data_IF_011176097962
#
_entry.id   IF_011176097962
#
_cell.length_a   1.000
_cell.length_b   1.000
_cell.length_c   1.000
_cell.angle_alpha   90.00
_cell.angle_beta   90.00
_cell.angle_gamma   90.00
#
_symmetry.space_group_name_H-M   'P 1'
#
loop_
_entity.id
_entity.type
_entity.pdbx_description
1 polymer ?
#
# COMPACT_ATOMS: atom_id res chain seq x y z
N UNK A 1 15.31 -7.15 -16.94
CA UNK A 1 15.88 -8.04 -17.08
C UNK A 1 16.99 -6.42 -16.61
N UNK A 2 18.43 -6.69 -15.53
CA UNK A 2 19.23 -5.85 -15.19
C UNK A 2 19.46 -4.54 -16.50
N UNK A 3 19.53 -3.56 -16.47
CA UNK A 3 20.08 -2.82 -17.75
C UNK A 3 21.79 -3.21 -17.69
N UNK A 4 22.54 -2.85 -19.24
CA UNK A 4 23.40 -2.79 -19.91
C UNK A 4 24.64 -2.29 -18.71
N UNK A 5 24.37 -1.34 -18.12
CA UNK A 5 25.25 -1.02 -17.14
C UNK A 5 25.27 -1.64 -15.76
N UNK A 6 24.05 -2.63 -15.22
CA UNK A 6 24.36 -3.41 -14.11
C UNK A 6 25.06 -4.70 -14.00
N UNK A 7 26.28 -4.21 -13.51
CA UNK A 7 27.44 -5.12 -13.40
C UNK A 7 27.96 -5.52 -12.15
N UNK A 8 28.17 -6.38 -11.79
CA UNK A 8 29.22 -6.34 -10.44
C UNK A 8 30.56 -7.57 -10.44
N UNK A 9 31.61 -6.04 -10.39
CA UNK A 9 33.29 -6.79 -10.27
C UNK A 9 33.67 -8.12 -9.46
N UNK A 10 33.79 -9.23 -10.02
CA UNK A 10 34.41 -10.41 -9.13
C UNK A 10 35.70 -10.84 -9.50
N UNK A 11 36.41 -9.99 -9.73
CA UNK A 11 37.71 -9.25 -9.54
C UNK A 11 38.78 -8.79 -10.71
N UNK A 12 39.82 -8.79 -11.29
CA UNK A 12 40.91 -8.08 -11.60
C UNK A 12 40.00 -7.56 -12.80
N UNK A 13 39.18 -6.89 -13.01
CA UNK A 13 38.88 -5.99 -14.41
C UNK A 13 37.91 -7.22 -15.07
N UNK A 14 37.43 -8.08 -14.36
CA UNK A 14 36.33 -9.11 -14.58
C UNK A 14 35.06 -8.27 -13.99
N UNK A 15 33.68 -7.87 -14.86
CA UNK A 15 32.53 -7.64 -14.75
C UNK A 15 31.51 -8.92 -15.08
N UNK A 16 30.62 -9.31 -14.07
CA UNK A 16 29.31 -9.97 -14.35
C UNK A 16 28.09 -9.77 -14.08
N UNK A 17 27.62 -9.71 -15.63
CA UNK A 17 26.27 -8.76 -15.58
C UNK A 17 25.27 -9.15 -14.36
N UNK A 18 24.51 -8.62 -13.89
CA UNK A 18 23.47 -9.10 -12.63
C UNK A 18 22.10 -9.66 -13.17
N UNK A 19 21.80 -10.84 -12.49
CA UNK A 19 20.67 -11.95 -13.10
C UNK A 19 19.75 -11.66 -11.98
N UNK A 20 18.63 -11.06 -12.12
CA UNK A 20 17.69 -10.93 -11.24
C UNK A 20 16.95 -12.71 -10.82
N UNK A 21 16.72 -12.69 -9.56
CA UNK A 21 16.22 -14.10 -9.47
C UNK A 21 14.61 -14.00 -8.64
N UNK A 22 13.74 -14.54 -9.64
CA UNK A 22 12.23 -14.18 -9.83
C UNK A 22 11.67 -14.89 -8.99
N UNK A 23 12.06 -15.98 -7.98
CA UNK A 23 11.61 -16.44 -6.86
C UNK A 23 11.89 -16.05 -5.52
N UNK A 24 11.41 -16.30 -4.41
CA UNK A 24 12.42 -16.52 -3.12
C UNK A 24 13.36 -17.46 -3.13
N UNK A 25 14.52 -17.45 -2.28
CA UNK A 25 15.43 -18.60 -1.78
C UNK A 25 15.00 -19.77 -1.59
N UNK A 26 13.96 -20.13 -0.67
CA UNK A 26 12.96 -20.89 -0.44
C UNK A 26 12.67 -21.50 -1.67
N UNK A 27 12.01 -21.12 -2.09
CA UNK A 27 11.19 -21.86 -3.86
C UNK A 27 12.42 -21.98 -4.41
N UNK A 28 13.65 -21.55 -4.52
CA UNK A 28 14.89 -22.06 -5.41
C UNK A 28 15.13 -23.15 -5.13
N UNK A 29 15.01 -23.07 -3.29
CA UNK A 29 16.02 -23.95 -2.74
C UNK A 29 14.98 -25.69 -2.79
N UNK A 30 13.84 -25.65 -2.92
CA UNK A 30 12.46 -26.62 -3.03
C UNK A 30 12.78 -27.25 -4.36
N UNK A 31 12.84 -26.46 -5.64
CA UNK A 31 13.14 -26.40 -6.92
C UNK A 31 14.38 -27.09 -7.28
N UNK A 32 15.71 -26.97 -6.67
CA UNK A 32 16.94 -27.55 -6.23
C UNK A 32 16.66 -29.04 -5.84
N UNK A 33 16.23 -29.16 -4.47
CA UNK A 33 15.78 -30.66 -4.03
C UNK A 33 14.94 -31.18 -5.07
N UNK A 34 13.98 -31.16 -5.77
CA UNK A 34 13.66 -31.80 -6.31
C UNK A 34 13.99 -32.26 -7.89
N UNK A 35 14.60 -31.12 -8.65
CA UNK A 35 15.70 -31.44 -9.40
C UNK A 35 17.06 -32.26 -8.98
N UNK A 36 17.40 -32.13 -8.03
CA UNK A 36 18.63 -33.04 -7.69
C UNK A 36 18.32 -33.56 -6.17
N UNK A 37 17.67 -34.54 -5.96
CA UNK A 37 17.14 -35.21 -4.86
C UNK A 37 18.75 -35.57 -3.95
N UNK A 38 19.43 -36.13 -4.93
CA UNK A 38 20.73 -36.50 -4.00
C UNK A 38 21.83 -35.87 -3.41
N UNK A 39 22.01 -34.76 -3.66
CA UNK A 39 22.27 -33.79 -3.33
C UNK A 39 22.16 -33.47 -1.70
N UNK A 40 23.04 -33.73 -0.63
CA UNK A 40 22.61 -33.02 0.35
C UNK A 40 22.97 -31.82 0.59
N UNK A 41 22.23 -30.74 0.66
CA UNK A 41 22.72 -29.69 1.56
C UNK A 41 21.73 -28.63 1.88
N UNK A 42 22.22 -28.42 3.52
CA UNK A 42 21.10 -27.69 4.32
C UNK A 42 20.21 -26.11 3.40
N UNK A 43 19.73 -25.79 3.99
CA UNK A 43 18.97 -24.31 3.40
C UNK A 43 19.90 -23.35 3.51
N UNK A 44 20.62 -23.22 4.68
CA UNK A 44 21.52 -21.70 5.00
C UNK A 44 22.59 -21.98 4.22
N UNK A 45 23.10 -23.41 3.76
CA UNK A 45 23.95 -23.82 3.07
C UNK A 45 23.87 -23.20 1.29
N UNK A 46 23.08 -23.59 0.99
CA UNK A 46 22.30 -23.19 0.20
C UNK A 46 22.30 -21.40 -0.58
N UNK A 47 21.99 -20.65 0.38
CA UNK A 47 21.76 -19.26 0.40
C UNK A 47 23.01 -19.17 0.41
N UNK A 48 24.25 -19.15 0.91
CA UNK A 48 25.49 -18.60 0.96
C UNK A 48 26.39 -18.98 -0.42
N UNK A 49 25.90 -20.06 -1.27
CA UNK A 49 26.43 -20.45 -2.33
C UNK A 49 25.83 -19.68 -3.40
N UNK A 50 25.01 -18.86 -3.44
CA UNK A 50 24.29 -17.67 -4.02
C UNK A 50 25.73 -16.95 -4.43
N UNK A 51 25.55 -17.06 -6.30
CA UNK A 51 26.68 -15.62 -6.86
C UNK A 51 26.34 -14.32 -6.15
N UNK A 52 27.26 -13.59 -6.51
CA UNK A 52 26.98 -12.44 -6.11
C UNK A 52 26.39 -10.94 -7.54
N UNK A 53 26.70 -11.91 -8.19
CA UNK A 53 25.63 -11.25 -9.18
C UNK A 53 24.53 -11.94 -9.57
N UNK A 54 23.91 -13.05 -8.94
CA UNK A 54 22.13 -13.31 -8.95
C UNK A 54 21.86 -12.37 -7.81
N UNK A 55 20.90 -11.76 -8.08
CA UNK A 55 20.39 -10.58 -6.85
C UNK A 55 18.66 -11.50 -7.00
N UNK A 56 18.19 -11.02 -5.92
CA UNK A 56 16.85 -11.34 -5.63
C UNK A 56 16.13 -10.10 -6.22
N UNK A 57 15.10 -10.39 -7.13
CA UNK A 57 14.13 -9.51 -7.03
C UNK A 57 13.14 -8.99 -6.07
N UNK A 58 13.22 -7.52 -5.69
CA UNK A 58 13.04 -6.63 -4.91
C UNK A 58 13.20 -6.91 -3.60
N UNK A 59 14.70 -7.30 -3.68
CA UNK A 59 15.83 -6.89 -2.24
C UNK A 59 16.15 -5.34 -2.21
N UNK A 60 16.47 -5.40 -1.17
CA UNK A 60 16.84 -3.66 -0.76
C UNK A 60 17.58 -3.61 -1.88
N UNK A 61 17.41 -2.06 -2.25
CA UNK A 61 17.79 -1.15 -3.11
C UNK A 61 17.33 -1.37 -4.39
N UNK A 62 16.92 -2.56 -4.98
CA UNK A 62 16.19 -2.79 -6.57
C UNK A 62 15.47 -1.79 -7.36
N UNK A 63 13.90 -1.90 -6.06
CA UNK A 63 13.03 -1.32 -6.38
C UNK A 63 12.09 -1.10 -5.12
N UNK A 64 11.16 0.06 -4.97
CA UNK A 64 10.53 0.33 -4.26
C UNK A 64 9.66 1.52 -4.77
N UNK A 65 8.38 0.81 -4.32
CA UNK A 65 6.76 1.19 -4.84
C UNK A 65 6.29 1.78 -3.95
N UNK A 66 5.05 2.77 -3.78
CA UNK A 66 4.42 2.96 -3.65
C UNK A 66 4.85 3.84 -1.91
N UNK A 67 6.25 4.57 -2.19
CA UNK A 67 6.52 5.47 -0.82
C UNK A 67 5.53 6.60 -0.95
N UNK A 68 5.40 6.88 0.30
CA UNK A 68 4.96 8.53 0.42
C UNK A 68 5.48 9.74 -0.53
N UNK A 69 5.24 10.56 -1.03
CA UNK A 69 5.97 11.51 -1.69
C UNK A 69 5.97 13.16 -0.68
N UNK A 70 5.26 13.05 -0.07
CA UNK A 70 5.65 13.97 1.11
C UNK A 70 7.22 13.52 2.11
N UNK A 71 7.38 12.28 2.28
CA UNK A 71 8.18 11.50 2.91
C UNK A 71 9.17 11.68 1.51
N UNK A 72 9.51 11.29 0.30
CA UNK A 72 10.23 10.96 -0.07
C UNK A 72 11.20 12.62 -1.01
N UNK A 73 10.08 13.56 -1.02
CA UNK A 73 10.55 14.87 -1.34
C UNK A 73 11.11 15.36 -0.34
N UNK A 74 11.33 15.35 1.00
CA UNK A 74 12.14 15.67 1.78
C UNK A 74 13.34 15.03 1.82
N UNK A 75 13.09 13.12 2.06
CA UNK A 75 14.63 12.34 1.63
C UNK A 75 15.50 13.44 0.53
N UNK A 76 14.97 13.48 -0.62
CA UNK A 76 14.86 14.23 -1.66
C UNK A 76 15.67 15.44 -2.13
N UNK A 77 15.28 16.17 -1.22
CA UNK A 77 15.77 17.01 -0.35
C UNK A 77 17.05 17.19 0.24
N UNK A 78 17.08 16.03 1.15
CA UNK A 78 18.11 16.38 2.14
C UNK A 78 19.26 15.18 1.30
N UNK A 79 19.02 14.71 0.80
CA UNK A 79 20.40 13.98 -0.48
C UNK A 79 21.01 14.97 -1.17
N UNK A 80 20.30 15.87 -1.83
CA UNK A 80 20.76 17.31 -2.48
C UNK A 80 21.99 17.62 -2.36
N UNK A 81 22.10 17.85 -0.88
CA UNK A 81 23.48 18.72 -0.61
C UNK A 81 24.64 17.45 0.27
N UNK A 82 23.99 15.71 0.29
CA UNK A 82 24.97 15.29 0.51
C UNK A 82 24.83 14.76 2.19
N UNK A 83 24.60 15.16 2.70
CA UNK A 83 24.83 15.15 4.49
C UNK A 83 24.54 14.15 5.10
N UNK A 84 25.45 13.70 5.87
CA UNK A 84 25.20 12.40 6.75
C UNK A 84 23.56 13.05 7.56
N UNK A 85 22.94 13.21 6.91
CA UNK A 85 21.85 14.02 8.42
C UNK A 85 20.63 13.36 7.98
N UNK A 86 19.92 13.13 8.23
CA UNK A 86 18.19 12.74 7.88
C UNK A 86 17.12 13.74 8.12
N UNK A 87 15.83 13.60 7.64
CA UNK A 87 15.07 14.63 7.77
C UNK A 87 14.33 14.33 9.15
N UNK A 88 14.59 13.62 9.69
CA UNK A 88 14.49 13.43 11.14
C UNK A 88 14.86 13.95 12.19
N UNK A 89 16.67 14.13 11.95
CA UNK A 89 17.34 14.93 12.31
C UNK A 89 17.12 16.48 12.24
N UNK A 90 16.38 16.92 10.75
CA UNK A 90 15.97 18.44 10.79
C UNK A 90 14.38 18.89 11.40
N UNK A 91 13.63 17.31 11.40
CA UNK A 91 12.23 17.82 12.78
C UNK A 91 12.91 18.34 13.94
N UNK A 92 13.97 17.35 14.60
CA UNK A 92 14.68 17.69 16.28
C UNK A 92 14.99 18.80 16.21
N UNK A 93 15.68 19.79 15.25
CA UNK A 93 15.90 21.11 15.19
C UNK A 93 14.56 21.97 15.34
N UNK A 94 13.76 21.63 14.83
CA UNK A 94 12.41 22.50 14.64
C UNK A 94 11.58 22.26 16.64
N UNK A 95 11.61 21.60 16.99
CA UNK A 95 10.60 20.93 17.93
C UNK A 95 11.53 20.31 19.20
N UNK A 96 10.80 20.65 20.27
CA UNK A 96 11.31 20.19 21.49
C UNK A 96 10.99 19.04 21.78
N UNK A 97 10.01 18.20 21.21
CA UNK A 97 10.04 16.33 21.07
C UNK A 97 8.79 16.28 19.81
N UNK A 98 9.57 15.32 19.11
CA UNK A 98 8.73 14.81 18.03
C UNK A 98 7.82 13.92 18.47
N UNK A 99 7.47 13.40 19.99
CA UNK A 99 6.70 12.09 20.46
C UNK A 99 5.37 13.24 20.94
N UNK A 100 5.46 14.25 20.88
CA UNK A 100 4.65 15.29 20.94
C UNK A 100 3.51 16.28 20.17
N UNK A 101 2.08 15.70 20.41
CA UNK A 101 1.26 16.42 19.36
C UNK A 101 1.66 17.91 19.35
N UNK A 102 1.57 18.51 20.31
CA UNK A 102 1.65 19.65 20.27
C UNK A 102 2.65 20.44 19.38
N UNK A 103 4.11 19.82 19.74
CA UNK A 103 4.97 20.27 19.01
C UNK A 103 4.96 19.86 17.29
N UNK A 104 4.46 18.43 16.97
CA UNK A 104 4.44 18.25 15.73
C UNK A 104 3.27 19.14 14.77
N UNK A 105 2.15 19.43 15.25
CA UNK A 105 1.26 20.22 14.70
C UNK A 105 1.72 21.80 14.86
N UNK A 106 2.14 22.09 15.41
CA UNK A 106 2.60 23.65 15.43
C UNK A 106 2.08 24.62 16.79
N UNK A 107 1.32 23.73 17.40
CA UNK A 107 0.87 24.48 18.53
C UNK A 107 1.91 24.73 19.88
N UNK A 108 2.97 23.96 20.04
CA UNK A 108 3.93 24.24 20.97
C UNK A 108 4.79 25.45 20.96
N UNK A 109 4.57 26.63 22.16
CA UNK A 109 4.62 27.64 22.16
C UNK A 109 6.61 27.91 22.70
N UNK A 110 6.53 26.52 23.26
CA UNK A 110 8.01 26.31 23.90
C UNK A 110 8.74 25.79 22.89
N UNK A 111 8.45 25.64 21.37
CA UNK A 111 9.13 25.08 20.21
C UNK A 111 10.29 26.06 19.71
N UNK A 112 11.54 25.59 19.19
CA UNK A 112 12.56 26.36 18.43
C UNK A 112 12.11 27.04 17.27
N UNK A 113 11.30 26.29 16.45
CA UNK A 113 10.33 26.81 15.63
C UNK A 113 11.41 26.65 14.15
N UNK A 114 10.53 26.98 13.09
CA UNK A 114 11.30 26.92 11.77
C UNK A 114 12.91 27.95 11.48
N UNK A 115 12.73 29.36 12.61
CA UNK A 115 13.95 30.01 12.85
C UNK A 115 15.16 29.32 13.05
N UNK A 116 15.09 28.45 14.22
CA UNK A 116 16.42 27.55 14.55
C UNK A 116 16.70 26.52 13.42
N UNK A 117 15.77 26.67 12.75
CA UNK A 117 15.95 25.73 11.68
C UNK A 117 16.87 26.43 10.21
N UNK A 118 16.11 27.08 10.10
CA UNK A 118 17.08 28.37 8.93
C UNK A 118 18.40 28.89 9.76
N UNK A 119 18.71 29.25 11.25
CA UNK A 119 19.75 29.77 11.36
C UNK A 119 20.30 28.20 11.19
N UNK A 120 20.11 26.92 11.58
CA UNK A 120 21.25 26.06 11.47
C UNK A 120 21.87 25.30 9.95
N UNK A 121 20.42 26.12 8.80
CA UNK A 121 20.88 25.91 7.54
C UNK A 121 21.84 26.74 7.41
N UNK A 122 21.27 28.28 7.58
CA UNK A 122 22.54 29.04 7.61
C UNK A 122 23.96 28.78 7.53
N UNK A 123 24.23 28.27 9.05
CA UNK A 123 25.61 27.88 9.32
C UNK A 123 26.22 26.78 8.42
N UNK A 124 25.43 25.60 8.45
CA UNK A 124 25.95 24.31 7.67
C UNK A 124 26.25 24.69 5.89
N UNK A 125 25.45 25.56 5.34
CA UNK A 125 25.61 25.92 4.19
C UNK A 125 26.38 27.06 4.20
N UNK A 126 26.87 28.02 4.74
CA UNK A 126 27.75 28.66 4.68
C UNK A 126 29.24 28.91 3.91
N UNK A 127 29.52 28.17 3.45
CA UNK A 127 30.54 27.74 2.29
C UNK A 127 29.45 28.05 0.59
N UNK A 128 28.49 28.42 0.59
CA UNK A 128 27.55 28.73 -0.58
C UNK A 128 26.83 30.08 -0.33
N UNK A 129 27.26 30.57 -1.56
CA UNK A 129 26.50 32.46 -1.62
C UNK A 129 25.17 31.77 -1.97
N UNK A 130 23.90 32.71 -1.21
CA UNK A 130 23.00 32.88 -1.38
C UNK A 130 22.08 32.61 -2.88
N UNK A 131 22.94 33.24 -4.23
CA UNK A 131 22.54 32.88 -5.44
C UNK A 131 23.20 32.32 -5.82
N UNK A 132 24.27 30.96 -5.83
CA UNK A 132 24.57 30.35 -6.31
C UNK A 132 23.53 28.84 -6.49
N UNK A 133 23.48 28.20 -7.34
CA UNK A 133 22.79 27.58 -7.59
C UNK A 133 22.60 26.23 -7.16
N UNK A 134 21.55 25.09 -6.67
CA UNK A 134 21.48 24.09 -6.37
C UNK A 134 20.98 23.32 -7.29
N UNK A 135 21.07 21.94 -7.12
CA UNK A 135 20.51 20.62 -8.35
C UNK A 135 19.63 19.80 -7.76
N UNK A 136 18.04 19.57 -7.37
CA UNK A 136 17.39 18.56 -6.57
C UNK A 136 16.05 17.87 -7.31
N UNK A 137 15.99 16.50 -6.96
CA UNK A 137 14.84 16.28 -7.50
C UNK A 137 13.86 16.26 -6.40
N UNK A 138 12.60 16.15 -7.22
CA UNK A 138 11.28 16.02 -6.43
C UNK A 138 9.93 15.51 -7.15
N UNK A 139 9.36 14.61 -6.78
CA UNK A 139 7.88 14.12 -6.67
C UNK A 139 7.05 15.92 -7.23
N UNK A 140 6.25 15.75 -8.46
CA UNK A 140 5.74 17.05 -8.17
C UNK A 140 4.13 16.09 -9.07
N UNK A 141 2.91 16.40 -8.92
CA UNK A 141 2.00 16.54 -10.00
C UNK A 141 1.24 17.08 -10.16
N UNK A 142 0.81 17.01 -11.67
CA UNK A 142 0.19 18.39 -12.43
C UNK A 142 -1.21 17.16 -13.25
N UNK A 143 -0.37 16.64 -14.24
CA UNK A 143 -1.33 15.87 -14.88
C UNK A 143 -1.39 14.22 -14.53
N UNK A 144 0.00 14.22 -14.08
CA UNK A 144 0.22 12.77 -13.54
C UNK A 144 1.31 13.17 -12.54
N UNK A 145 2.26 11.90 -11.56
CA UNK A 145 3.29 12.03 -10.79
C UNK A 145 4.22 11.59 -11.91
N UNK A 146 5.30 12.86 -11.32
CA UNK A 146 6.28 12.65 -12.28
C UNK A 146 7.70 13.38 -11.14
N UNK A 147 8.76 12.67 -11.61
CA UNK A 147 9.96 12.87 -10.86
C UNK A 147 10.82 14.25 -11.62
N UNK A 148 11.08 15.41 -11.21
CA UNK A 148 11.02 16.42 -12.12
C UNK A 148 12.76 16.76 -11.56
N UNK A 149 13.44 17.55 -11.99
CA UNK A 149 14.75 18.07 -11.45
C UNK A 149 14.32 19.76 -11.63
N UNK A 150 15.05 20.29 -10.66
CA UNK A 150 14.61 21.68 -9.98
C UNK A 150 15.59 22.10 -9.80
N UNK A 151 16.31 23.45 -10.51
CA UNK A 151 17.73 23.90 -10.23
C UNK A 151 16.60 25.09 -9.30
N UNK A 152 17.25 25.43 -8.17
CA UNK A 152 17.18 26.87 -7.92
C UNK A 152 17.84 27.69 -6.57
N UNK A 153 17.96 28.36 -6.44
CA UNK A 153 19.39 29.46 -5.52
C UNK A 153 18.88 28.49 -4.31
N UNK A 154 20.30 28.69 -3.34
CA UNK A 154 20.65 28.21 -1.87
C UNK A 154 19.42 29.12 -1.16
N UNK A 155 19.47 30.08 -1.33
CA UNK A 155 18.27 30.48 -0.52
C UNK A 155 16.81 29.72 -0.64
N UNK A 156 16.57 30.24 -1.95
CA UNK A 156 15.10 29.69 -2.43
C UNK A 156 15.05 28.00 -1.82
N UNK A 157 16.19 27.29 -2.51
CA UNK A 157 15.71 25.73 -1.59
C UNK A 157 15.78 26.04 -0.14
N UNK A 158 16.54 26.33 0.83
CA UNK A 158 16.27 26.68 1.94
C UNK A 158 14.96 26.80 2.45
N UNK A 159 14.11 27.71 1.97
CA UNK A 159 12.95 28.28 2.19
C UNK A 159 12.08 26.91 1.69
N UNK A 160 12.49 26.08 0.62
CA UNK A 160 11.53 24.76 0.03
C UNK A 160 11.78 23.14 1.33
N UNK A 161 13.09 23.87 2.07
CA UNK A 161 13.53 22.59 2.57
C UNK A 161 12.66 22.75 3.98
N UNK A 162 12.86 23.95 4.60
CA UNK A 162 12.08 24.38 5.94
C UNK A 162 10.22 24.02 5.80
N UNK A 163 9.82 24.37 4.62
CA UNK A 163 8.42 24.22 4.20
C UNK A 163 8.29 23.03 4.32
N UNK A 164 8.90 22.30 3.49
CA UNK A 164 8.72 20.60 3.19
C UNK A 164 8.99 19.83 4.45
N UNK A 165 10.11 20.34 5.10
CA UNK A 165 9.80 19.27 6.99
C UNK A 165 8.73 20.05 7.75
N UNK A 166 8.25 21.13 7.59
CA UNK A 166 6.87 21.63 8.35
C UNK A 166 5.27 21.02 7.91
N UNK A 167 5.47 20.76 6.85
CA UNK A 167 4.24 19.89 6.32
C UNK A 167 4.72 18.49 6.37
N UNK A 168 5.92 18.06 6.70
CA UNK A 168 6.41 16.80 6.63
C UNK A 168 5.45 16.53 8.32
N UNK A 169 6.23 17.24 9.09
CA UNK A 169 6.17 17.00 10.56
C UNK A 169 4.87 16.58 10.97
N UNK A 170 3.84 17.64 10.50
CA UNK A 170 1.84 17.17 10.89
C UNK A 170 1.73 15.53 10.03
N UNK A 171 2.09 15.28 9.07
CA UNK A 171 1.40 14.14 8.19
C UNK A 171 2.46 13.00 8.73
N UNK A 172 3.89 12.76 9.17
CA UNK A 172 4.59 11.73 9.91
C UNK A 172 3.60 12.00 11.20
N UNK A 173 3.71 12.48 12.23
CA UNK A 173 2.71 12.57 12.82
C UNK A 173 1.37 11.86 13.11
N UNK A 174 0.52 12.56 12.39
CA UNK A 174 -0.95 11.47 11.63
C UNK A 174 -0.37 10.10 11.71
N UNK A 175 0.57 9.73 10.81
CA UNK A 175 0.46 8.28 10.34
C UNK A 175 0.97 7.63 11.12
N UNK A 176 2.20 8.13 11.94
CA UNK A 176 2.84 6.88 13.36
C UNK A 176 1.31 6.96 14.18
N UNK A 177 0.35 7.78 14.34
CA UNK A 177 -0.87 7.70 15.74
C UNK A 177 -1.69 7.07 15.16
N UNK A 178 -1.90 6.97 13.36
CA UNK A 178 -3.14 5.63 13.28
C UNK A 178 -2.84 4.33 12.86
N UNK A 179 -1.21 4.23 12.94
CA UNK A 179 -0.13 2.93 12.89
C UNK A 179 -0.33 2.32 14.33
N UNK A 180 -0.08 3.16 15.50
CA UNK A 180 -0.42 3.29 16.82
C UNK A 180 -2.15 2.76 17.06
N UNK A 181 -2.48 3.69 17.06
CA UNK A 181 -3.94 3.35 16.96
C UNK A 181 -4.49 1.89 16.38
N UNK A 182 -4.52 1.60 15.15
CA UNK A 182 -4.50 -0.06 14.68
C UNK A 182 -4.21 -1.00 15.75
N UNK A 183 -2.82 -0.73 15.93
CA UNK A 183 -2.50 -1.82 16.76
C UNK A 183 -2.81 -1.60 18.52
N UNK A 184 -3.34 -0.77 18.80
CA UNK A 184 -3.63 -0.42 20.37
C UNK A 184 -4.92 -1.04 20.29
N UNK A 185 -6.20 -0.85 19.02
CA UNK A 185 -7.16 -1.28 19.09
C UNK A 185 -7.17 -3.03 18.35
N UNK A 186 -6.28 -3.50 17.91
CA UNK A 186 -6.08 -5.03 18.05
C UNK A 186 -5.85 -5.57 19.12
N UNK A 187 -4.74 -4.95 19.83
CA UNK A 187 -4.60 -5.78 21.29
C UNK A 187 -5.61 -5.21 22.32
N UNK A 188 -6.46 -4.49 22.17
CA UNK A 188 -7.83 -4.92 22.65
C UNK A 188 -9.49 -4.83 22.14
N UNK A 189 -8.97 -6.03 21.51
CA UNK A 189 -10.28 -6.01 20.54
C UNK A 189 -10.93 -6.89 21.23
N UNK A 190 -12.43 -6.72 21.83
CA UNK A 190 -13.07 -7.59 22.31
C UNK A 190 -13.87 -8.43 21.40
N UNK A 191 -14.29 -9.75 22.27
CA UNK A 191 -14.90 -10.99 21.93
C UNK A 191 -16.28 -10.60 20.66
N UNK A 192 -16.72 -9.55 20.82
CA UNK A 192 -17.91 -9.09 19.72
C UNK A 192 -17.48 -7.89 19.11
N UNK A 193 -15.98 -7.91 18.71
CA UNK A 193 -15.99 -6.94 17.71
C UNK A 193 -15.09 -7.63 16.65
N UNK A 194 -14.62 -6.70 15.93
CA UNK A 194 -13.86 -6.85 14.66
C UNK A 194 -13.33 -6.04 13.66
N UNK A 195 -12.21 -6.25 13.25
CA UNK A 195 -11.36 -5.09 12.58
C UNK A 195 -11.37 -5.39 10.68
N UNK A 196 -11.83 -4.66 10.25
CA UNK A 196 -11.37 -5.53 8.86
C UNK A 196 -10.28 -3.60 7.86
N UNK A 197 -9.38 -4.53 7.85
CA UNK A 197 -8.60 -4.03 6.62
C UNK A 197 -9.27 -4.30 5.31
N UNK A 198 -9.16 -3.18 4.71
CA UNK A 198 -9.75 -3.94 3.38
C UNK A 198 -8.87 -2.57 2.01
N UNK A 199 -8.62 -2.48 0.77
CA UNK A 199 -7.85 -2.11 -0.23
C UNK A 199 -8.04 -2.81 -1.21
N UNK A 200 -8.78 -2.27 -2.56
CA UNK A 200 -8.19 -2.06 -3.61
C UNK A 200 -6.99 -2.34 -4.57
N UNK A 201 -6.76 -3.72 -4.50
CA UNK A 201 -5.38 -3.63 -5.62
C UNK A 201 -5.79 -3.20 -7.45
N UNK A 202 -4.73 -2.59 -7.85
CA UNK A 202 -4.84 -2.55 -9.06
C UNK A 202 -5.56 -3.48 -9.63
N UNK A 203 -6.23 -3.24 -10.55
CA UNK A 203 -6.98 -4.39 -11.73
C UNK A 203 -5.67 -5.07 -12.29
N UNK A 204 -5.94 -6.51 -12.02
CA UNK A 204 -5.14 -7.37 -13.00
C UNK A 204 -5.31 -7.45 -14.34
N UNK A 205 -4.36 -7.43 -14.95
CA UNK A 205 -4.39 -7.69 -16.61
C UNK A 205 -3.95 -9.70 -17.12
N UNK A 206 -4.65 -10.36 -17.78
CA UNK A 206 -4.19 -11.65 -17.78
C UNK A 206 -3.23 -11.33 -18.59
N UNK A 207 -2.56 -12.38 -18.82
CA UNK A 207 -1.22 -12.55 -19.34
C UNK A 207 -1.02 -13.93 -20.19
N UNK A 208 -0.67 -14.02 -20.98
CA UNK A 208 -0.69 -15.10 -22.00
C UNK A 208 0.81 -15.00 -22.96
N UNK A 209 1.68 -16.33 -22.89
CA UNK A 209 2.54 -16.59 -24.08
C UNK A 209 2.31 -16.27 -25.32
N UNK A 210 3.37 -15.53 -25.95
CA UNK A 210 3.40 -15.00 -27.37
C UNK A 210 2.08 -14.02 -27.66
N UNK A 211 1.85 -13.22 -26.24
CA UNK A 211 0.30 -12.17 -27.29
C UNK A 211 1.02 -11.70 -28.31
N UNK A 212 -0.02 -11.08 -29.29
CA UNK A 212 0.20 -9.99 -30.57
C UNK A 212 0.03 -9.14 -29.82
N UNK A 213 0.63 -7.63 -30.66
CA UNK A 213 0.07 -6.55 -30.08
C UNK A 213 -1.05 -5.98 -30.51
N UNK A 214 -1.88 -6.37 -30.70
CA UNK A 214 -3.37 -6.36 -30.99
C UNK A 214 -3.96 -6.86 -29.24
N UNK A 215 -3.97 -8.01 -29.39
CA UNK A 215 -4.17 -8.26 -28.12
C UNK A 215 -3.73 -7.55 -26.84
N UNK A 216 -2.32 -7.42 -26.78
CA UNK A 216 -1.70 -5.77 -25.71
C UNK A 216 -2.11 -5.13 -25.31
N UNK A 217 -3.10 -4.40 -26.31
CA UNK A 217 -3.89 -3.33 -26.24
C UNK A 217 -5.18 -3.77 -25.85
N UNK A 218 -5.85 -4.68 -25.96
CA UNK A 218 -7.22 -5.61 -25.71
C UNK A 218 -7.52 -6.46 -25.06
N UNK A 219 -6.73 -6.04 -23.97
CA UNK A 219 -6.79 -7.03 -22.73
C UNK A 219 -7.58 -6.78 -21.78
N UNK A 220 -8.22 -8.01 -21.42
CA UNK A 220 -9.60 -7.79 -20.35
C UNK A 220 -8.73 -7.97 -18.87
N UNK A 221 -9.57 -7.27 -18.25
CA UNK A 221 -8.76 -6.84 -16.79
C UNK A 221 -9.80 -7.55 -15.79
N UNK A 222 -9.29 -8.19 -14.49
CA UNK A 222 -10.01 -8.52 -13.52
C UNK A 222 -9.46 -7.39 -11.97
N UNK A 223 -10.82 -7.18 -11.53
CA UNK A 223 -10.90 -6.50 -10.27
C UNK A 223 -10.55 -7.44 -8.74
N UNK A 224 -9.32 -6.85 -8.00
CA UNK A 224 -9.41 -7.56 -7.01
C UNK A 224 -9.38 -6.57 -5.90
N UNK A 225 -9.90 -6.84 -5.21
CA UNK A 225 -10.38 -6.38 -3.76
C UNK A 225 -9.57 -7.14 -2.66
N UNK A 226 -8.53 -6.93 -2.20
CA UNK A 226 -8.53 -7.96 -0.83
C UNK A 226 -9.24 -7.44 0.58
N UNK A 227 -9.33 -8.64 1.61
CA UNK A 227 -9.40 -8.11 2.45
C UNK A 227 -9.11 -8.95 3.35
N UNK A 228 -8.72 -8.32 5.25
CA UNK A 228 -8.24 -9.23 6.22
C UNK A 228 -8.99 -8.80 7.33
N UNK A 229 -9.52 -9.84 7.97
CA UNK A 229 -10.57 -9.18 9.41
C UNK A 229 -9.99 -10.37 10.54
N UNK A 230 -9.60 -9.16 11.63
CA UNK A 230 -8.95 -9.67 12.61
C UNK A 230 -10.13 -9.24 13.87
N UNK A 231 -10.13 -10.85 14.23
CA UNK A 231 -11.36 -11.38 15.35
C UNK A 231 -10.88 -11.68 16.76
N UNK A 232 -11.02 -11.93 17.67
CA UNK A 232 -10.79 -12.75 18.87
C UNK A 232 -11.39 -14.25 19.30
N UNK A 233 -10.51 -15.42 18.78
CA UNK A 233 -10.76 -16.52 18.35
C UNK A 233 -11.16 -17.13 19.63
N UNK A 234 -11.98 -18.37 20.36
CA UNK A 234 -12.13 -18.68 21.19
C UNK A 234 -11.33 -18.92 22.36
N UNK A 235 -9.78 -19.26 21.69
CA UNK A 235 -8.58 -19.79 23.04
C UNK A 235 -8.58 -17.94 23.64
N UNK A 236 -9.55 -17.24 23.17
CA UNK A 236 -8.95 -15.51 23.12
C UNK A 236 -7.69 -14.63 22.69
N UNK A 237 -7.16 -15.77 21.87
CA UNK A 237 -6.12 -14.59 20.88
C UNK A 237 -6.44 -14.57 19.02
N UNK A 238 -5.69 -12.68 19.23
CA UNK A 238 -6.22 -12.77 17.94
C UNK A 238 -5.88 -13.59 16.80
N UNK A 239 -6.82 -13.35 15.83
CA UNK A 239 -7.00 -14.50 14.63
C UNK A 239 -7.45 -13.63 13.57
N UNK A 240 -6.86 -13.73 12.33
CA UNK A 240 -7.34 -13.46 11.04
C UNK A 240 -8.03 -14.18 9.82
N UNK A 241 -8.80 -13.86 9.17
CA UNK A 241 -8.99 -14.50 7.80
C UNK A 241 -8.76 -13.74 6.92
N UNK A 242 -8.31 -14.21 5.20
CA UNK A 242 -7.71 -13.62 4.46
C UNK A 242 -9.25 -13.98 3.54
N UNK A 243 -9.41 -12.74 2.55
CA UNK A 243 -10.36 -12.64 1.53
C UNK A 243 -9.58 -12.11 0.81
N UNK A 244 -10.61 -12.30 -1.19
CA UNK A 244 -10.47 -11.88 -2.19
C UNK A 244 -11.11 -11.80 -2.97
N UNK A 245 -12.29 -10.49 -3.13
CA UNK A 245 -13.05 -10.48 -4.36
C UNK A 245 -12.29 -9.92 -5.07
N UNK A 246 -13.29 -10.58 -6.42
CA UNK A 246 -12.40 -10.63 -7.69
C UNK A 246 -14.13 -10.46 -8.52
N UNK A 247 -13.56 -9.66 -9.63
CA UNK A 247 -14.75 -9.22 -10.58
C UNK A 247 -14.35 -8.92 -12.18
N UNK A 248 -15.71 -9.15 -13.08
CA UNK A 248 -15.38 -8.69 -13.95
C UNK A 248 -15.66 -7.38 -14.32
N UNK A 249 -16.17 -6.40 -13.70
CA UNK A 249 -16.19 -5.08 -12.95
C UNK A 249 -15.15 -4.15 -12.83
N UNK A 250 -14.58 -3.34 -13.86
CA UNK A 250 -13.34 -2.56 -13.46
C UNK A 250 -13.94 -1.33 -12.62
N UNK A 251 -14.69 -1.22 -12.27
CA UNK A 251 -14.99 0.01 -11.68
C UNK A 251 -15.00 -0.09 -9.84
N UNK A 252 -14.00 0.06 -9.55
CA UNK A 252 -13.74 0.46 -8.07
C UNK A 252 -14.61 1.73 -7.41
N UNK A 253 -16.14 1.59 -7.36
CA UNK A 253 -16.59 2.63 -7.18
C UNK A 253 -16.95 2.50 -5.31
N UNK A 254 -17.83 3.34 -4.89
CA UNK A 254 -18.66 3.07 -3.56
C UNK A 254 -19.65 1.97 -3.68
N UNK A 255 -19.57 1.40 -4.43
CA UNK A 255 -20.74 0.56 -4.83
C UNK A 255 -20.17 -0.88 -4.76
N UNK A 256 -19.33 -0.57 -5.21
CA UNK A 256 -18.37 -2.07 -5.51
C UNK A 256 -18.13 -2.13 -3.43
N UNK A 257 -17.83 -1.34 -2.99
CA UNK A 257 -17.41 -1.42 -1.95
C UNK A 257 -18.40 -2.47 -0.64
N UNK A 258 -19.48 -1.32 -0.79
CA UNK A 258 -20.62 -1.95 -0.28
C UNK A 258 -21.06 -3.29 -0.71
N UNK A 259 -21.11 -4.09 -1.96
CA UNK A 259 -21.23 -5.44 -2.28
C UNK A 259 -20.52 -6.24 -1.58
N UNK A 260 -18.91 -5.75 -2.02
CA UNK A 260 -17.69 -6.52 -0.52
C UNK A 260 -18.08 -6.77 0.65
N UNK A 261 -18.80 -5.63 1.08
CA UNK A 261 -19.27 -5.00 2.45
C UNK A 261 -20.11 -6.42 3.10
N UNK A 262 -21.14 -6.30 2.13
CA UNK A 262 -22.36 -6.94 1.93
C UNK A 262 -22.06 -8.30 2.03
N UNK A 263 -21.07 -9.22 0.93
CA UNK A 263 -21.24 -10.76 1.01
C UNK A 263 -19.51 -11.04 2.11
N UNK A 264 -18.92 -10.32 2.55
CA UNK A 264 -18.30 -10.12 3.48
C UNK A 264 -19.28 -10.66 5.03
N UNK A 265 -20.18 -9.73 5.13
CA UNK A 265 -20.98 -9.68 6.48
C UNK A 265 -21.78 -10.95 6.35
N UNK A 266 -22.21 -11.28 5.07
CA UNK A 266 -22.99 -12.71 5.12
C UNK A 266 -22.35 -13.81 5.68
N UNK A 267 -21.02 -13.87 4.99
CA UNK A 267 -19.93 -15.10 5.26
C UNK A 267 -19.69 -14.58 6.91
N UNK A 268 -19.27 -13.48 7.10
CA UNK A 268 -19.09 -13.31 8.85
C UNK A 268 -20.64 -13.77 9.52
N UNK A 269 -21.99 -13.78 9.40
CA UNK A 269 -22.92 -14.23 10.04
C UNK A 269 -23.12 -15.87 9.95
N UNK A 270 -22.78 -16.43 8.98
CA UNK A 270 -22.25 -17.90 9.21
C UNK A 270 -21.15 -18.41 9.70
N UNK A 271 -20.34 -17.55 10.48
CA UNK A 271 -19.02 -17.92 10.56
C UNK A 271 -18.97 -17.52 12.16
N UNK A 272 -18.85 -16.46 12.62
CA UNK A 272 -18.74 -15.42 13.33
C UNK A 272 -20.05 -14.83 13.91
N UNK A 273 -21.34 -15.67 14.12
CA UNK A 273 -22.75 -14.47 14.49
C UNK A 273 -22.43 -13.63 15.57
N UNK A 274 -21.65 -13.97 16.71
CA UNK A 274 -21.23 -12.87 17.74
C UNK A 274 -21.05 -11.55 17.50
N UNK A 275 -19.90 -11.34 16.32
CA UNK A 275 -19.58 -10.17 16.02
C UNK A 275 -20.60 -9.12 15.37
N UNK A 276 -20.23 -8.37 16.84
CA UNK A 276 -21.68 -6.97 16.76
C UNK A 276 -21.34 -5.53 16.27
N UNK A 277 -19.59 -5.71 15.83
CA UNK A 277 -19.15 -4.24 16.22
C UNK A 277 -17.98 -4.24 14.87
N UNK A 278 -17.92 -3.37 14.17
CA UNK A 278 -17.12 -3.64 12.93
C UNK A 278 -16.21 -2.55 13.12
N UNK A 279 -15.14 -2.39 13.12
CA UNK A 279 -13.84 -1.52 12.83
C UNK A 279 -13.11 -1.87 11.13
N UNK A 280 -13.62 -0.75 10.22
CA UNK A 280 -13.10 -0.49 8.83
C UNK A 280 -11.68 0.28 8.91
N UNK A 281 -10.70 -0.50 8.57
CA UNK A 281 -9.64 0.66 8.50
C UNK A 281 -8.65 0.35 6.95
N UNK A 282 -10.20 0.90 5.95
CA UNK A 282 -9.56 1.14 4.65
C UNK A 282 -7.85 2.16 4.09
N UNK A 283 -7.70 2.17 2.94
CA UNK A 283 -6.98 3.54 2.90
C UNK A 283 -7.72 5.23 2.45
N UNK A 284 -7.66 5.99 2.17
CA UNK A 284 -8.03 7.10 2.19
C UNK A 284 -8.26 7.34 0.82
N UNK A 285 -8.59 6.62 -0.55
CA UNK A 285 -9.33 6.60 -1.69
C UNK A 285 -10.39 6.82 -1.36
N UNK A 286 -10.48 8.54 -1.93
CA UNK A 286 -12.09 9.01 -2.24
C UNK A 286 -12.89 8.11 -2.94
N UNK A 287 -12.28 7.93 -4.51
CA UNK A 287 -13.20 7.17 -5.27
C UNK A 287 -14.03 6.15 -4.66
N UNK A 288 -13.37 5.64 -3.64
CA UNK A 288 -13.64 4.35 -3.39
C UNK A 288 -14.45 4.54 -1.68
N UNK A 289 -13.51 5.15 -0.69
CA UNK A 289 -13.81 4.85 0.63
C UNK A 289 -14.03 6.10 1.10
N UNK A 290 -13.51 7.34 1.29
CA UNK A 290 -13.32 8.67 1.51
C UNK A 290 -14.19 9.08 1.23
N UNK A 291 -15.56 8.90 0.66
CA UNK A 291 -16.35 9.98 0.71
C UNK A 291 -18.11 10.21 0.83
N UNK A 292 -19.06 11.11 0.56
CA UNK A 292 -19.88 11.18 1.06
C UNK A 292 -20.94 9.90 0.86
N UNK A 293 -21.13 9.27 -0.38
CA UNK A 293 -21.91 8.03 -0.44
C UNK A 293 -21.59 6.67 0.60
N UNK A 294 -20.45 6.72 0.76
CA UNK A 294 -19.85 5.88 1.68
C UNK A 294 -20.16 5.99 3.24
N UNK A 295 -19.71 7.47 3.41
CA UNK A 295 -20.68 7.76 4.78
C UNK A 295 -21.80 7.72 5.06
N UNK A 296 -23.00 7.94 3.60
CA UNK A 296 -24.26 7.48 3.88
C UNK A 296 -24.75 5.87 3.93
N UNK A 297 -23.43 5.02 3.27
CA UNK A 297 -23.79 4.02 3.69
C UNK A 297 -23.00 3.10 5.64
N UNK A 298 -22.39 4.34 5.76
CA UNK A 298 -21.88 3.96 7.07
C UNK A 298 -23.35 4.40 8.12
N UNK A 299 -23.46 5.56 7.67
CA UNK A 299 -24.81 5.64 8.55
C UNK A 299 -26.30 4.39 8.50
N UNK A 300 -26.18 4.01 7.37
CA UNK A 300 -27.35 2.80 7.17
C UNK A 300 -26.82 1.33 7.68
N UNK A 301 -25.56 1.54 7.98
CA UNK A 301 -24.99 -0.21 8.47
C UNK A 301 -25.68 -1.05 9.48
N UNK A 302 -25.65 -0.39 10.77
CA UNK A 302 -26.62 -1.09 11.47
C UNK A 302 -28.05 -1.26 11.03
N UNK A 303 -28.68 -0.56 9.95
CA UNK A 303 -30.10 -0.95 9.29
C UNK A 303 -29.64 -2.00 8.59
N UNK A 304 -29.02 -2.01 7.86
CA UNK A 304 -28.89 -2.79 6.68
C UNK A 304 -27.62 -4.62 7.14
N UNK A 305 -27.41 -4.48 7.75
CA UNK A 305 -26.58 -5.69 8.49
C UNK A 305 -26.55 -6.11 9.91
N UNK A 306 -27.86 -5.05 10.87
CA UNK A 306 -27.33 -5.28 12.21
C UNK A 306 -26.16 -5.14 12.90
N UNK A 307 -25.48 -4.73 12.07
CA UNK A 307 -24.02 -5.04 13.13
C UNK A 307 -23.75 -3.56 13.14
N UNK A 308 -23.15 -2.59 13.91
CA UNK A 308 -22.63 -1.37 13.69
C UNK A 308 -20.98 -1.58 13.49
N UNK A 309 -20.53 -0.05 12.68
CA UNK A 309 -19.46 0.36 12.28
C UNK A 309 -18.96 1.61 12.42
N UNK A 310 -17.70 1.32 12.16
CA UNK A 310 -16.64 2.64 12.23
C UNK A 310 -15.94 2.75 11.06
N UNK A 311 -15.70 3.87 10.69
CA UNK A 311 -14.73 3.65 9.42
C UNK A 311 -13.66 4.80 10.14
N UNK A 312 -12.45 4.15 9.95
CA UNK A 312 -11.11 4.51 10.39
C UNK A 312 -10.08 4.89 9.22
N UNK A 313 -9.57 5.91 8.53
CA UNK A 313 -8.73 5.92 7.48
C UNK A 313 -6.94 6.15 7.57
N UNK A 314 -6.37 5.37 7.44
CA UNK A 314 -4.70 5.84 7.27
C UNK A 314 -4.75 7.04 6.97
N UNK A 315 -3.30 7.75 7.04
CA UNK A 315 -2.78 8.84 6.53
C UNK A 315 -2.55 8.71 4.75
N UNK A 316 -3.03 9.43 3.84
CA UNK A 316 -2.29 9.48 3.18
C UNK A 316 -1.36 8.91 2.56
N UNK A 317 -1.04 7.77 1.75
CA UNK A 317 -0.02 7.27 1.47
C UNK A 317 0.28 6.48 1.90
N UNK A 318 0.00 5.83 3.63
CA UNK A 318 0.52 5.06 4.58
C UNK A 318 -1.05 4.11 4.81
N UNK A 319 -1.32 3.66 3.97
CA UNK A 319 -2.68 2.92 3.99
C UNK A 319 -1.77 1.37 3.67
N UNK A 320 -0.39 1.22 3.63
CA UNK A 320 -0.34 -0.09 2.91
C UNK A 320 -0.59 -1.43 4.63
N UNK A 321 -0.88 -2.42 4.01
CA UNK A 321 -1.48 -3.34 4.84
C UNK A 321 -1.46 -4.80 4.21
N UNK A 322 -1.59 -5.54 5.30
CA UNK A 322 -1.58 -6.77 4.45
C UNK A 322 -2.82 -7.39 2.91
N UNK A 323 -3.17 -6.35 2.73
CA UNK A 323 -4.61 -6.70 1.92
C UNK A 323 -3.58 -6.80 0.19
N UNK A 324 -2.20 -5.38 0.26
CA UNK A 324 -1.15 -5.41 -0.97
C UNK A 324 -0.33 -6.38 -0.55
N UNK A 325 0.07 -7.42 0.34
CA UNK A 325 0.29 -8.46 -0.12
C UNK A 325 -0.48 -10.02 -0.37
N UNK A 326 -1.61 -9.93 -0.36
CA UNK A 326 -2.55 -10.46 -0.69
C UNK A 326 -2.62 -10.17 -2.21
N UNK A 327 -3.34 -8.90 -2.84
CA UNK A 327 -3.22 -9.02 -3.89
C UNK A 327 -1.78 -9.50 -4.74
N UNK A 328 -1.02 -8.64 -4.39
CA UNK A 328 0.76 -8.93 -4.94
C UNK A 328 0.75 -10.65 -5.37
N UNK A 329 0.33 -11.73 -4.00
CA UNK A 329 0.54 -12.72 -4.39
C UNK A 329 -0.80 -13.12 -5.51
N UNK A 330 -2.16 -13.10 -5.36
CA UNK A 330 -2.76 -13.32 -6.38
C UNK A 330 -2.16 -13.59 -7.49
N UNK A 331 -1.88 -12.08 -8.01
CA UNK A 331 -1.35 -11.33 -9.33
C UNK A 331 -0.19 -12.37 -9.65
N UNK A 332 0.52 -12.42 -8.97
CA UNK A 332 2.10 -13.60 -9.16
C UNK A 332 1.58 -14.91 -9.23
N UNK A 333 0.96 -15.25 -8.27
CA UNK A 333 0.54 -16.48 -8.60
C UNK A 333 -0.48 -16.79 -10.17
N UNK A 334 -1.18 -16.21 -10.36
CA UNK A 334 -2.08 -16.11 -11.69
C UNK A 334 -1.11 -15.79 -12.91
N UNK A 335 -0.33 -15.07 -13.01
CA UNK A 335 0.38 -14.82 -13.59
C UNK A 335 1.40 -16.05 -14.05
N UNK A 336 2.34 -16.59 -13.06
CA UNK A 336 2.92 -17.69 -13.05
C UNK A 336 2.57 -18.96 -13.42
N UNK A 337 0.86 -19.26 -12.83
CA UNK A 337 0.65 -20.35 -13.67
C UNK A 337 -0.64 -20.28 -15.22
N UNK A 338 -0.44 -18.50 -15.54
CA UNK A 338 -0.83 -18.62 -16.49
C UNK A 338 0.09 -18.94 -17.90
N UNK A 339 1.40 -18.47 -17.47
CA UNK A 339 3.14 -18.78 -18.43
C UNK A 339 3.44 -20.01 -18.28
N UNK A 340 2.96 -20.52 -17.45
CA UNK A 340 2.93 -22.21 -17.62
C UNK A 340 1.96 -22.84 -18.24
N UNK A 341 0.55 -23.20 -18.80
CA UNK A 341 0.06 -23.46 -19.11
C UNK A 341 0.20 -23.51 -20.50
N UNK A 342 -0.43 -24.65 -21.24
CA UNK A 342 -0.49 -24.63 -22.87
C UNK A 342 -1.00 -23.34 -23.43
N UNK A 343 -0.84 -23.24 -24.91
CA UNK A 343 -1.74 -21.99 -25.25
C UNK A 343 -3.23 -22.45 -25.31
N UNK A 344 -3.66 -23.20 -25.48
CA UNK A 344 -5.25 -23.83 -25.53
C UNK A 344 -5.79 -23.82 -24.04
N UNK A 345 -4.79 -23.91 -22.84
CA UNK A 345 -5.24 -23.97 -21.55
C UNK A 345 -5.23 -22.74 -20.66
N UNK A 346 -4.77 -21.85 -21.05
CA UNK A 346 -4.54 -20.00 -20.48
C UNK A 346 -5.80 -19.50 -19.62
N UNK A 347 -5.47 -18.69 -18.34
CA UNK A 347 -6.08 -17.72 -17.60
C UNK A 347 -6.63 -16.71 -18.18
N UNK A 348 -7.43 -16.22 -18.79
CA UNK A 348 -7.88 -15.64 -19.64
C UNK A 348 -8.75 -14.39 -19.29
N UNK A 349 -9.60 -15.25 -18.36
CA UNK A 349 -10.54 -14.59 -17.45
C UNK A 349 -10.97 -14.57 -15.85
N UNK A 350 -11.76 -13.91 -15.26
CA UNK A 350 -12.20 -14.14 -13.86
C UNK A 350 -12.44 -15.04 -13.35
N UNK A 351 -13.20 -16.27 -13.77
CA UNK A 351 -14.05 -16.88 -13.39
C UNK A 351 -12.65 -18.43 -13.19
N UNK A 352 -11.74 -18.12 -14.56
CA UNK A 352 -10.91 -19.29 -14.72
C UNK A 352 -9.83 -18.86 -13.63
N UNK A 353 -9.49 -18.13 -13.34
CA UNK A 353 -8.42 -17.70 -12.07
C UNK A 353 -9.64 -17.75 -10.80
N UNK A 354 -10.64 -17.53 -10.57
CA UNK A 354 -11.16 -17.83 -9.19
C UNK A 354 -11.00 -19.12 -8.68
N UNK A 355 -11.05 -20.27 -10.13
CA UNK A 355 -11.33 -21.69 -9.83
C UNK A 355 -10.02 -21.85 -9.39
N UNK A 356 -8.48 -21.55 -10.49
CA UNK A 356 -7.43 -22.13 -10.09
C UNK A 356 -6.80 -21.23 -8.56
N UNK A 357 -7.38 -20.13 -8.46
CA UNK A 357 -6.91 -19.23 -6.62
C UNK A 357 -7.79 -20.26 -5.66
N UNK A 358 -9.02 -20.66 -5.66
CA UNK A 358 -9.95 -21.25 -4.54
C UNK A 358 -8.96 -22.63 -4.64
N UNK A 359 -8.20 -23.44 -5.91
CA UNK A 359 -7.89 -24.27 -5.51
C UNK A 359 -6.18 -24.59 -4.65
N UNK A 360 -5.50 -23.99 -5.23
CA UNK A 360 -4.20 -23.60 -5.14
C UNK A 360 -3.51 -22.12 -3.94
N UNK A 361 -4.58 -21.73 -3.22
CA UNK A 361 -4.70 -20.31 -2.23
C UNK A 361 -5.36 -20.89 -1.28
N UNK A 362 -5.44 -22.09 -0.44
CA UNK A 362 -6.15 -22.34 0.47
C UNK A 362 -6.71 -21.36 1.83
N UNK A 363 -5.44 -20.51 1.97
CA UNK A 363 -4.99 -19.62 3.00
C UNK A 363 -6.09 -18.33 2.46
N UNK A 364 -6.72 -18.31 1.22
CA UNK A 364 -7.59 -16.93 1.16
C UNK A 364 -8.83 -17.71 0.72
N UNK A 365 -10.07 -16.88 1.28
CA UNK A 365 -11.07 -17.24 0.79
C UNK A 365 -11.53 -16.57 0.11
N UNK A 366 -11.96 -16.79 -1.34
CA UNK A 366 -12.07 -16.01 -2.69
C UNK A 366 -13.50 -16.46 -3.05
N UNK A 367 -14.09 -14.83 -3.63
CA UNK A 367 -15.44 -14.66 -3.80
C UNK A 367 -15.71 -13.74 -5.07
N UNK A 368 -16.50 -14.18 -6.30
CA UNK A 368 -16.88 -13.43 -7.24
C UNK A 368 -17.92 -12.69 -6.93
N UNK A 369 -18.10 -11.22 -7.61
CA UNK A 369 -19.13 -10.04 -8.16
C UNK A 369 -18.94 -10.11 -9.98
N UNK A 370 -20.09 -10.31 -10.09
CA UNK A 370 -20.23 -10.03 -11.64
C UNK A 370 -20.90 -8.99 -12.11
N UNK A 371 -20.61 -8.37 -13.04
CA UNK A 371 -21.05 -6.92 -13.48
C UNK A 371 -22.51 -6.89 -13.72
N UNK A 372 -23.71 -8.37 -14.09
CA UNK A 372 -24.91 -8.11 -13.51
C UNK A 372 -25.40 -7.91 -11.63
N UNK A 373 -24.54 -8.63 -11.00
CA UNK A 373 -24.91 -8.16 -9.66
C UNK A 373 -24.33 -6.84 -9.28
N UNK A 374 -23.48 -6.17 -9.65
CA UNK A 374 -22.65 -4.41 -9.62
C UNK A 374 -23.75 -3.73 -10.26
N UNK A 375 -24.48 -3.98 -11.28
CA UNK A 375 -25.02 -3.56 -11.84
C UNK A 375 -26.52 -3.19 -11.28
N UNK A 376 -27.29 -4.05 -10.78
CA UNK A 376 -28.59 -4.62 -9.67
C UNK A 376 -27.81 -3.51 -8.55
N UNK A 377 -26.62 -3.58 -7.94
CA UNK A 377 -26.23 -2.75 -6.56
C UNK A 377 -26.28 -1.53 -6.64
N UNK A 378 -25.76 -0.45 -7.93
CA UNK A 378 -25.65 0.45 -8.44
C UNK A 378 -27.21 1.21 -8.00
N UNK A 379 -27.70 0.49 -9.04
CA UNK A 379 -29.20 0.97 -9.24
C UNK A 379 -30.24 1.02 -7.69
N UNK A 380 -30.16 0.34 -7.04
CA UNK A 380 -30.94 -0.23 -5.52
C UNK A 380 -29.64 1.12 -4.61
N UNK A 381 -28.33 1.32 -4.80
CA UNK A 381 -28.23 2.61 -3.77
C UNK A 381 -28.23 4.15 -4.47
N UNK A 382 -28.62 4.06 -5.75
CA UNK A 382 -28.63 5.30 -6.49
C UNK A 382 -29.69 5.98 -6.15
N UNK A 383 -31.06 6.09 -4.89
CA UNK A 383 -31.78 6.61 -4.29
C UNK A 383 -31.03 7.05 -3.17
N UNK A 384 -30.50 6.06 -3.01
CA UNK A 384 -29.82 6.56 -1.13
C UNK A 384 -28.65 7.45 -1.26
N UNK A 385 -28.43 7.22 -2.69
CA UNK A 385 -26.90 8.67 -2.93
C UNK A 385 -27.83 9.99 -3.41
N UNK A 386 -28.64 9.72 -4.19
CA UNK A 386 -29.36 11.11 -4.68
C UNK A 386 -29.59 12.27 -4.02
N UNK A 387 -29.88 11.81 -2.57
CA UNK A 387 -29.69 13.06 -1.08
C UNK A 387 -28.76 13.46 -0.40
N UNK A 388 -27.58 12.74 -0.27
CA UNK A 388 -26.43 13.14 0.18
C UNK A 388 -25.58 14.34 -0.80
N UNK A 389 -25.11 14.52 0.63
CA UNK A 389 -24.32 15.90 0.50
C UNK A 389 -22.62 15.81 0.90
N UNK A 390 -21.55 16.41 0.63
CA UNK A 390 -20.19 16.57 0.61
C UNK A 390 -20.33 16.96 2.06
N UNK A 391 -19.57 16.04 3.11
CA UNK A 391 -19.08 16.04 4.51
C UNK A 391 -17.72 17.50 4.28
N UNK A 392 -18.27 18.63 5.12
CA UNK A 392 -16.85 19.45 4.84
C UNK A 392 -15.95 19.32 6.16
N UNK A 393 -14.35 19.10 5.99
CA UNK A 393 -13.52 18.59 6.14
C UNK A 393 -12.84 17.17 6.08
N UNK A 394 -14.09 16.42 5.56
CA UNK A 394 -14.24 14.84 5.87
C UNK A 394 -12.60 14.36 5.38
N UNK A 395 -12.07 15.51 4.01
CA UNK A 395 -10.46 15.13 3.73
C UNK A 395 -9.34 15.18 4.72
N UNK A 396 -9.60 16.12 5.88
CA UNK A 396 -8.59 15.90 6.77
C UNK A 396 -8.68 15.04 8.17
N UNK A 397 -10.52 14.31 8.48
CA UNK A 397 -10.59 13.61 9.73
C UNK A 397 -10.53 12.49 8.99
N UNK A 398 -9.92 11.67 9.98
CA UNK A 398 -9.66 10.05 9.81
C UNK A 398 -10.47 9.07 10.48
N UNK A 399 -11.56 9.48 11.42
CA UNK A 399 -12.67 8.50 12.08
C UNK A 399 -13.75 9.13 11.97
N UNK A 400 -14.52 8.36 11.47
CA UNK A 400 -15.71 8.63 11.17
C UNK A 400 -16.87 7.39 12.26
N UNK A 401 -17.85 7.86 12.45
CA UNK A 401 -18.95 7.22 14.20
C UNK A 401 -20.30 7.70 13.21
N UNK A 402 -21.39 6.94 12.72
CA UNK A 402 -22.98 7.27 12.51
C UNK A 402 -23.08 7.49 14.18
N UNK A 403 -24.05 8.97 14.03
CA UNK A 403 -24.58 9.10 15.24
C UNK A 403 -26.30 8.48 15.34
#
# INVERSE_FOLDING_TARGET
MPGKKDYVSIGNKVHKQKRLILCNLRELYIAFKEKYPDIEIGFSKFCTLRLKWCILAGSKGTHSVCVCSIHQNAVLLVDAINWNLTYTNLIEKIVCSPERKECMIHRCESCPGSTALKEFLDNELNEHDADDEIQYCQWSTTDRAMLTTVISTYEEYKEHLISSIQNLMKHSYIAKCQARYLNLKKGRLGKNEGIVLGDSAENYQFLIQNEIQSYHWSKEYCTLHPLVFYFVGEDGKIKHDSFCFTSDDNNHDTSFVYQVQTMFIDQLNATQPHITNLFYFPDGCSGQYKNYKNFMNLCSHKRDFDIKAEWIFFATSHGKSPCDGIGGAVKRHTAKRSLQRPLNNQILDYKTMLELCRNEMPSIKFFAISKEIMKAVRERLETRYANGNTVPGSRSSHHFLPL
#
